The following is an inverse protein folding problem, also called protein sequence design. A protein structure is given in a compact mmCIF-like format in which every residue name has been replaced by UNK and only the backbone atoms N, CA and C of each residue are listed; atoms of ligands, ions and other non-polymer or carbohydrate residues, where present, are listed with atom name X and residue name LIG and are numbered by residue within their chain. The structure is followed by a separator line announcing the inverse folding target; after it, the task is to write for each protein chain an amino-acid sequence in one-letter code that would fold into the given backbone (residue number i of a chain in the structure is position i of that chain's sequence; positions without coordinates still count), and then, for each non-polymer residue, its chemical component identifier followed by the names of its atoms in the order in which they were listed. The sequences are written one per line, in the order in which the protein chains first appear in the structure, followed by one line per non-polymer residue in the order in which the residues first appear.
data_IF_135740659752
#
_entry.id   IF_135740659752
#
_cell.length_a   1.000
_cell.length_b   1.000
_cell.length_c   1.000
_cell.angle_alpha   90.00
_cell.angle_beta   90.00
_cell.angle_gamma   90.00
#
_symmetry.space_group_name_H-M   'P 1'
#
loop_
_entity.id
_entity.type
_entity.pdbx_description
1 polymer ?
#
# COMPACT_ATOMS: atom_id res chain seq x y z
N UNK A 1 70.12 -5.26 -0.43
CA UNK A 1 69.96 -5.97 -1.83
C UNK A 1 68.83 -7.37 -1.30
N UNK A 2 67.54 -7.55 -1.19
CA UNK A 2 66.18 -6.32 -1.91
C UNK A 2 65.18 -6.92 -1.38
N UNK A 3 64.54 -5.87 -0.16
CA UNK A 3 63.36 -6.61 0.55
C UNK A 3 61.65 -7.02 -0.59
N UNK A 4 61.70 -8.32 -0.64
CA UNK A 4 60.53 -8.72 -1.49
C UNK A 4 59.23 -8.53 -0.56
N UNK A 5 58.92 -7.51 -0.51
CA UNK A 5 57.48 -7.03 0.26
C UNK A 5 56.06 -7.37 -0.96
N UNK A 6 55.61 -8.41 -0.42
CA UNK A 6 54.19 -9.26 -1.00
C UNK A 6 52.85 -8.66 -0.68
N UNK A 7 52.24 -7.32 -1.30
CA UNK A 7 51.38 -6.47 -0.47
C UNK A 7 50.08 -7.52 -1.31
N UNK A 8 49.48 -8.59 -0.60
CA UNK A 8 48.30 -9.13 -1.02
C UNK A 8 47.14 -7.88 -0.53
N UNK A 9 47.13 -7.41 -1.90
CA UNK A 9 45.50 -6.08 -1.71
C UNK A 9 44.25 -7.40 -2.05
N UNK A 10 43.51 -7.76 -0.98
CA UNK A 10 42.22 -8.31 -1.04
C UNK A 10 41.45 -7.09 -1.23
N UNK A 11 40.68 -6.96 -2.23
CA UNK A 11 40.00 -6.05 -2.24
C UNK A 11 38.43 -6.99 -2.38
N UNK A 12 37.88 -6.54 -1.10
CA UNK A 12 36.38 -6.73 -0.75
C UNK A 12 35.49 -6.01 -1.18
N UNK A 13 35.02 -5.98 -2.47
CA UNK A 13 34.49 -5.48 -3.60
C UNK A 13 33.10 -6.05 -2.00
N UNK A 14 32.53 -5.51 -1.68
CA UNK A 14 30.97 -5.98 -0.44
C UNK A 14 30.15 -5.35 -2.03
N UNK A 15 29.70 -6.15 -2.93
CA UNK A 15 28.65 -6.15 -4.05
C UNK A 15 27.83 -5.59 -3.05
N UNK A 16 26.77 -4.42 -3.74
CA UNK A 16 25.65 -3.97 -2.88
C UNK A 16 24.57 -4.93 -3.76
N UNK A 17 24.10 -6.25 -3.26
CA UNK A 17 23.28 -6.77 -3.63
C UNK A 17 22.18 -6.05 -3.98
N UNK A 18 21.52 -5.89 -4.88
CA UNK A 18 19.83 -5.11 -4.98
C UNK A 18 19.32 -5.98 -3.85
N UNK A 19 18.63 -5.17 -2.75
CA UNK A 19 17.46 -5.52 -1.95
C UNK A 19 16.32 -5.94 -3.20
N UNK A 20 16.23 -7.09 -3.45
CA UNK A 20 14.65 -7.55 -4.31
C UNK A 20 13.69 -6.81 -3.24
N UNK A 21 13.10 -5.89 -3.53
CA UNK A 21 11.88 -5.83 -2.49
C UNK A 21 11.21 -7.23 -2.77
N UNK A 22 10.59 -7.71 -1.97
CA UNK A 22 9.58 -8.10 -1.77
C UNK A 22 8.46 -8.07 -2.28
N UNK A 23 7.88 -8.99 -3.16
CA UNK A 23 6.26 -8.88 -4.53
C UNK A 23 5.30 -9.17 -3.45
N UNK A 24 4.53 -7.69 -3.53
CA UNK A 24 3.38 -7.89 -2.75
C UNK A 24 2.13 -8.74 -3.44
N UNK A 25 2.43 -9.94 -2.52
CA UNK A 25 1.35 -11.10 -2.64
C UNK A 25 -0.22 -10.56 -2.45
N UNK A 26 -0.95 -10.84 -3.41
CA UNK A 26 -2.38 -10.67 -2.93
C UNK A 26 -3.65 -11.79 -3.28
N UNK A 27 -3.66 -12.72 -2.41
CA UNK A 27 -4.87 -13.97 -2.80
C UNK A 27 -5.96 -13.52 -3.87
N UNK A 28 -6.50 -14.52 -4.40
CA UNK A 28 -7.44 -14.08 -5.33
C UNK A 28 -9.03 -13.32 -4.64
N UNK A 29 -9.11 -13.46 -2.85
CA UNK A 29 -10.22 -12.76 -2.60
C UNK A 29 -9.92 -11.82 -2.40
N UNK A 30 -8.91 -11.20 -1.85
CA UNK A 30 -8.19 -9.53 -2.02
C UNK A 30 -8.10 -8.90 -3.33
N UNK A 31 -8.01 -9.53 -4.13
CA UNK A 31 -7.77 -8.83 -5.48
C UNK A 31 -9.46 -8.48 -6.06
N UNK A 32 -10.14 -9.43 -5.88
CA UNK A 32 -11.64 -9.19 -6.17
C UNK A 32 -12.45 -8.03 -5.30
N UNK A 33 -12.07 -8.82 -4.05
CA UNK A 33 -12.59 -7.05 -3.00
C UNK A 33 -11.89 -5.71 -3.62
N UNK A 34 -10.63 -5.91 -3.60
CA UNK A 34 -10.11 -4.73 -4.89
C UNK A 34 -10.64 -4.26 -5.55
N UNK A 35 -11.00 -5.02 -6.63
CA UNK A 35 -11.93 -4.88 -7.58
C UNK A 35 -13.28 -4.15 -7.68
N UNK A 36 -14.32 -4.61 -6.34
CA UNK A 36 -14.85 -4.26 -6.26
C UNK A 36 -15.25 -3.06 -5.58
N UNK A 37 -14.21 -2.39 -4.73
CA UNK A 37 -14.26 -1.44 -4.19
C UNK A 37 -13.81 -0.36 -4.60
N UNK A 38 -13.10 -0.11 -6.50
CA UNK A 38 -13.11 1.12 -6.96
C UNK A 38 -13.84 1.53 -7.13
N UNK A 39 -15.12 1.55 -7.78
CA UNK A 39 -16.29 2.25 -8.54
C UNK A 39 -17.01 2.82 -6.78
N UNK A 40 -16.52 2.26 -5.32
CA UNK A 40 -17.06 2.71 -4.18
C UNK A 40 -16.17 4.10 -3.89
N UNK A 41 -14.79 4.18 -4.21
CA UNK A 41 -13.50 4.88 -4.40
C UNK A 41 -13.92 6.06 -4.80
N UNK A 42 -14.23 6.11 -6.21
CA UNK A 42 -14.53 6.85 -7.40
C UNK A 42 -15.31 7.68 -6.80
N UNK A 43 -16.91 7.19 -6.14
CA UNK A 43 -17.98 7.63 -5.80
C UNK A 43 -18.14 8.49 -4.41
N UNK A 44 -16.95 8.21 -3.64
CA UNK A 44 -16.60 9.17 -2.74
C UNK A 44 -15.10 10.31 -2.69
N UNK A 45 -14.54 9.65 -3.08
CA UNK A 45 -13.47 10.74 -3.69
C UNK A 45 -13.37 11.36 -4.80
N UNK A 46 -14.54 12.02 -5.27
CA UNK A 46 -14.09 12.28 -6.39
C UNK A 46 -13.27 13.12 -7.06
N UNK A 47 -12.13 13.15 -8.24
CA UNK A 47 -11.27 13.90 -8.55
C UNK A 47 -10.32 13.23 -7.43
N UNK A 48 -9.83 12.83 -6.57
CA UNK A 48 -9.10 11.66 -6.04
C UNK A 48 -8.42 11.23 -7.02
N UNK A 49 -6.97 11.14 -7.18
CA UNK A 49 -5.84 10.24 -7.96
C UNK A 49 -5.62 8.31 -7.31
N UNK A 50 -5.77 7.45 -7.25
CA UNK A 50 -5.17 5.95 -6.37
C UNK A 50 -3.24 6.12 -6.46
N UNK A 51 -3.14 6.92 -7.18
CA UNK A 51 -1.53 7.03 -7.29
C UNK A 51 -1.16 7.38 -5.73
N UNK A 52 -2.13 8.86 -5.44
CA UNK A 52 -1.70 9.39 -4.50
C UNK A 52 -2.42 8.69 -3.10
N UNK A 53 -2.41 7.41 -2.85
CA UNK A 53 -3.19 6.70 -1.59
C UNK A 53 -2.76 5.38 -1.66
N UNK A 54 -2.34 4.57 -0.23
CA UNK A 54 -2.04 3.68 0.08
C UNK A 54 -3.20 2.51 0.28
N UNK A 55 -3.15 1.55 -0.41
CA UNK A 55 -4.43 0.34 -0.13
C UNK A 55 -4.02 -0.27 0.07
N UNK A 56 -4.85 -0.46 1.72
CA UNK A 56 -5.08 -1.51 2.69
C UNK A 56 -6.06 -2.50 2.06
N UNK A 57 -5.77 -3.96 2.25
CA UNK A 57 -6.67 -5.14 2.16
C UNK A 57 -7.12 -5.93 3.53
N UNK A 58 -7.48 -5.94 4.37
CA UNK A 58 -7.60 -6.18 5.55
C UNK A 58 -8.54 -7.71 5.46
N UNK A 59 -7.87 -8.80 5.69
CA UNK A 59 -8.05 -10.59 5.57
C UNK A 59 -9.62 -10.20 5.78
N UNK A 60 -10.54 -11.48 5.14
CA UNK A 60 -12.06 -11.22 5.58
C UNK A 60 -12.60 -11.64 7.21
N UNK A 61 -13.47 -10.85 7.68
CA UNK A 61 -13.56 -10.63 9.35
C UNK A 61 -15.44 -10.76 8.99
N UNK A 62 -16.08 -11.78 9.84
CA UNK A 62 -17.57 -12.51 9.12
C UNK A 62 -17.85 -12.18 7.93
N UNK A 63 -17.32 -12.35 7.16
CA UNK A 63 -17.73 -12.83 5.45
C UNK A 63 -17.42 -11.21 4.85
N UNK A 64 -17.14 -10.30 5.33
CA UNK A 64 -16.46 -9.03 4.87
C UNK A 64 -14.58 -8.67 4.67
N UNK A 65 -14.86 -8.61 3.83
CA UNK A 65 -13.29 -7.59 3.52
C UNK A 65 -13.24 -6.33 3.29
N UNK A 66 -11.95 -6.12 4.30
CA UNK A 66 -12.36 -4.49 4.56
C UNK A 66 -11.11 -3.76 3.54
N UNK A 67 -11.41 -2.99 2.60
CA UNK A 67 -10.39 -2.00 1.66
C UNK A 67 -10.25 -0.96 2.07
N UNK A 68 -9.19 -0.22 2.64
CA UNK A 68 -8.72 1.25 2.99
C UNK A 68 -8.09 1.76 2.08
N UNK A 69 -8.40 2.77 1.94
CA UNK A 69 -7.85 4.06 0.80
C UNK A 69 -7.62 4.74 1.96
N UNK A 70 -6.27 5.00 1.92
CA UNK A 70 -5.45 5.71 3.08
C UNK A 70 -4.80 6.98 2.14
N UNK A 71 -5.50 7.91 2.17
CA UNK A 71 -3.97 9.47 0.93
C UNK A 71 -2.87 9.35 1.91
N UNK A 72 -1.75 9.52 1.06
CA UNK A 72 -0.21 9.51 1.14
C UNK A 72 -0.72 10.97 1.90
N UNK A 73 -0.10 11.14 2.83
CA UNK A 73 0.63 12.51 3.44
C UNK A 73 2.07 13.09 2.83
N UNK A 74 2.07 14.05 2.47
CA UNK A 74 3.68 14.46 2.19
C UNK A 74 4.50 14.65 3.19
N UNK A 75 5.81 14.30 3.08
CA UNK A 75 6.38 13.97 3.88
C UNK A 75 6.74 15.61 4.53
N UNK A 76 6.42 15.35 6.58
CA UNK A 76 6.47 16.50 7.22
C UNK A 76 5.33 16.89 7.30
N UNK A 77 4.32 16.58 7.13
CA UNK A 77 2.63 16.80 7.07
C UNK A 77 2.36 16.27 8.20
N UNK A 78 1.51 16.84 9.07
CA UNK A 78 0.80 15.77 10.33
C UNK A 78 -0.57 15.10 9.75
N UNK A 79 -0.97 13.78 10.44
CA UNK A 79 -1.93 13.16 10.10
C UNK A 79 -3.41 14.15 10.32
N UNK A 80 -4.22 14.74 9.29
CA UNK A 80 -5.06 15.38 9.55
C UNK A 80 -6.48 14.36 10.37
N UNK A 81 -7.04 15.60 11.07
CA UNK A 81 -8.21 15.03 11.86
C UNK A 81 -9.19 14.51 11.00
N UNK A 82 -9.86 13.61 10.89
CA UNK A 82 -10.58 12.71 9.95
C UNK A 82 -10.07 12.17 8.58
N UNK A 83 -9.21 12.48 8.28
CA UNK A 83 -8.13 11.67 7.10
C UNK A 83 -8.25 11.99 5.72
N UNK A 84 -8.84 13.54 6.38
CA UNK A 84 -9.22 14.23 4.79
C UNK A 84 -7.53 15.02 4.24
N UNK A 85 -7.32 14.90 3.55
CA UNK A 85 -5.91 15.03 3.18
C UNK A 85 -5.79 16.46 1.57
N UNK A 86 -5.33 16.96 1.21
CA UNK A 86 -5.26 17.80 0.02
C UNK A 86 -5.88 16.63 -1.52
N UNK A 87 -4.54 15.08 -1.29
CA UNK A 87 -5.56 14.36 -2.34
C UNK A 87 -6.72 13.80 -1.94
N UNK A 88 -7.40 13.70 -1.21
CA UNK A 88 -8.84 13.87 -0.63
C UNK A 88 -9.00 13.04 0.51
N UNK A 89 -10.07 12.60 1.28
CA UNK A 89 -10.77 11.97 2.56
C UNK A 89 -10.12 10.21 2.02
N UNK A 90 -9.73 9.74 3.11
CA UNK A 90 -9.76 8.19 3.48
C UNK A 90 -10.89 7.40 3.12
N UNK A 91 -10.82 6.50 2.35
CA UNK A 91 -12.26 5.81 2.15
C UNK A 91 -12.36 4.50 2.63
N UNK A 92 -13.08 4.05 3.37
CA UNK A 92 -13.45 2.42 3.43
C UNK A 92 -14.35 1.77 3.10
N UNK A 93 -14.42 0.62 2.12
CA UNK A 93 -15.40 -0.44 1.60
C UNK A 93 -15.05 -1.69 2.47
N UNK A 94 -16.60 -2.02 2.60
CA UNK A 94 -16.71 -3.62 3.16
C UNK A 94 -17.42 -4.25 2.12
N UNK A 95 -16.54 -5.47 1.38
CA UNK A 95 -16.91 -6.13 -0.02
C UNK A 95 -17.65 -7.49 0.69
N UNK A 96 -18.51 -7.86 0.47
CA UNK A 96 -18.91 -9.68 1.18
C UNK A 96 -18.25 -10.36 0.18
N UNK A 97 -17.44 -11.60 0.68
CA UNK A 97 -17.11 -12.38 0.32
C UNK A 97 -17.97 -13.56 -0.91
N UNK A 98 -18.97 -13.71 -0.44
CA UNK A 98 -20.18 -14.42 -1.53
C UNK A 98 -20.40 -14.25 -2.88
N UNK A 99 -20.42 -12.91 -2.67
CA UNK A 99 -20.81 -11.99 -4.15
C UNK A 99 -19.67 -10.98 -4.62
N UNK A 100 -19.14 -10.63 -3.62
CA UNK A 100 -18.23 -9.41 -4.05
C UNK A 100 -19.07 -7.72 -4.32
N UNK A 101 -20.02 -8.02 -3.75
CA UNK A 101 -21.15 -6.58 -3.37
C UNK A 101 -20.77 -5.70 -2.04
N UNK A 102 -20.45 -4.60 -2.25
CA UNK A 102 -19.93 -3.29 -1.54
C UNK A 102 -20.89 -3.42 -0.68
N UNK A 103 -20.99 -3.97 0.69
CA UNK A 103 -21.81 -3.77 1.61
C UNK A 103 -22.14 -2.38 2.19
N UNK A 104 -20.94 -2.07 2.95
CA UNK A 104 -20.68 -0.78 3.23
C UNK A 104 -19.81 0.26 2.68
N UNK A 105 -19.29 1.52 3.11
CA UNK A 105 -18.29 2.85 2.71
C UNK A 105 -18.45 3.70 3.65
N UNK A 106 -17.48 4.04 4.55
CA UNK A 106 -17.50 5.24 5.17
C UNK A 106 -16.14 6.05 4.74
N UNK A 107 -16.45 7.38 5.53
CA UNK A 107 -15.09 8.22 5.35
C UNK A 107 -14.50 7.95 6.54
N UNK A 108 -13.20 8.25 6.66
CA UNK A 108 -12.99 8.63 8.34
C UNK A 108 -13.37 10.15 8.87
N UNK A 109 -13.47 10.18 9.92
CA UNK A 109 -13.94 11.37 10.55
C UNK A 109 -12.95 11.82 11.08
#
# INVERSE_FOLDING_TARGET
MLIMTTFANAAFATGIQPMEKPALELDGTAVRALAAALPAFAGKAPGSKLDDYIVHVNPAEDGLVQVVFEPRLPEGQPPTLGGSTPAGPEVNVWVRTEDYEVEKTSLAR
#
